data_IF_565611719553
#
_entry.id   IF_565611719553
#
_cell.length_a   1.000
_cell.length_b   1.000
_cell.length_c   1.000
_cell.angle_alpha   90.00
_cell.angle_beta   90.00
_cell.angle_gamma   90.00
#
_symmetry.space_group_name_H-M   'P 1'
#
loop_
_entity.id
_entity.type
_entity.pdbx_description
1 polymer ?
#
# COMPACT_ATOMS: atom_id res chain seq x y z
N UNK A 1 14.92 1.16 14.26
CA UNK A 1 14.04 2.03 14.38
C UNK A 1 13.03 1.53 13.67
N UNK A 2 12.00 0.53 12.66
CA UNK A 2 10.92 0.06 12.14
C UNK A 2 10.60 -0.14 13.47
N UNK A 3 11.32 -1.54 14.07
CA UNK A 3 10.94 -1.82 15.32
C UNK A 3 10.12 -1.11 16.69
N UNK A 4 10.80 -0.15 16.64
CA UNK A 4 10.37 1.07 17.76
C UNK A 4 9.49 1.93 17.48
N UNK A 5 8.91 2.16 15.80
CA UNK A 5 8.24 3.09 15.45
C UNK A 5 6.61 1.92 15.46
N UNK A 6 6.83 0.73 15.29
CA UNK A 6 5.64 -0.46 15.63
C UNK A 6 5.42 -0.45 16.76
N UNK A 7 6.54 -0.86 17.80
CA UNK A 7 6.04 -0.92 19.08
C UNK A 7 5.08 0.60 19.69
N UNK A 8 5.59 1.48 18.77
CA UNK A 8 5.02 2.83 19.55
C UNK A 8 3.77 3.00 19.13
N UNK A 9 3.86 2.63 17.62
CA UNK A 9 2.05 2.58 17.60
C UNK A 9 1.20 1.39 18.21
N UNK A 10 1.86 0.51 18.48
CA UNK A 10 0.84 -1.02 19.21
C UNK A 10 0.66 -0.27 20.65
N UNK A 11 1.78 0.72 21.15
CA UNK A 11 1.76 1.31 22.67
C UNK A 11 0.62 2.10 22.90
N UNK A 12 -0.07 2.49 20.86
CA UNK A 12 -1.03 3.85 21.35
C UNK A 12 -2.27 3.49 20.11
N UNK A 13 -2.82 1.99 20.65
CA UNK A 13 -3.57 1.30 20.13
C UNK A 13 -3.66 1.06 18.65
N UNK A 14 -2.93 1.13 18.21
CA UNK A 14 -2.51 1.51 16.58
C UNK A 14 -3.38 2.95 16.12
N UNK A 15 -3.57 3.30 16.68
CA UNK A 15 -3.61 5.23 16.42
C UNK A 15 -2.50 6.32 15.82
N UNK A 16 -2.82 6.61 15.14
CA UNK A 16 -1.44 7.78 14.33
C UNK A 16 -1.23 8.57 15.47
N UNK A 17 -0.04 8.92 15.14
CA UNK A 17 0.31 9.82 16.50
C UNK A 17 1.18 10.82 15.23
N UNK A 18 1.46 11.05 14.32
CA UNK A 18 2.33 11.67 13.75
C UNK A 18 1.62 13.09 11.78
N UNK A 19 2.27 14.13 11.82
CA UNK A 19 1.33 14.88 10.85
C UNK A 19 1.71 14.34 9.28
N UNK A 20 1.34 14.90 8.36
CA UNK A 20 1.62 14.82 7.20
C UNK A 20 3.12 14.13 6.45
N UNK A 21 4.02 14.67 7.03
CA UNK A 21 5.63 14.03 7.02
C UNK A 21 5.84 12.47 7.25
N UNK A 22 5.31 12.17 8.72
CA UNK A 22 5.00 10.81 9.14
C UNK A 22 4.21 10.16 8.29
N UNK A 23 3.36 10.20 8.20
CA UNK A 23 2.14 9.46 7.18
C UNK A 23 2.32 9.04 5.84
N UNK A 24 3.93 9.82 5.41
CA UNK A 24 4.48 9.60 4.12
C UNK A 24 5.31 8.30 4.01
N UNK A 25 5.98 8.35 5.16
CA UNK A 25 7.02 7.11 5.22
C UNK A 25 6.25 6.26 6.31
N UNK A 26 5.98 6.34 7.00
CA UNK A 26 5.08 5.18 8.05
C UNK A 26 5.01 4.09 7.47
N UNK A 27 3.91 3.86 6.96
CA UNK A 27 3.01 2.62 6.29
C UNK A 27 4.30 1.91 5.58
N UNK A 28 4.98 2.94 4.72
CA UNK A 28 5.91 2.25 3.45
C UNK A 28 7.05 1.45 4.46
N UNK A 29 7.81 2.53 5.74
CA UNK A 29 8.88 1.69 5.95
C UNK A 29 8.59 0.48 7.13
N UNK A 30 7.24 0.52 8.02
CA UNK A 30 6.73 -0.44 8.64
C UNK A 30 6.53 -2.05 7.40
N UNK A 31 5.75 -1.62 6.63
CA UNK A 31 5.82 -2.40 5.50
C UNK A 31 7.39 -2.87 5.07
N UNK A 32 8.40 -2.79 4.56
CA UNK A 32 9.36 -2.89 4.09
C UNK A 32 10.53 -3.57 5.14
N UNK A 33 10.06 -3.35 6.45
CA UNK A 33 11.06 -3.69 7.21
C UNK A 33 9.94 -4.74 8.15
N UNK A 34 9.26 -5.39 7.80
CA UNK A 34 8.35 -6.45 8.23
C UNK A 34 7.33 -6.57 9.28
N UNK A 35 6.86 -5.34 9.56
CA UNK A 35 5.68 -4.99 10.36
C UNK A 35 4.72 -4.34 9.17
N UNK A 36 4.11 -5.05 8.53
CA UNK A 36 3.22 -4.79 7.37
C UNK A 36 1.86 -4.40 8.21
N UNK A 37 1.73 -5.79 8.92
CA UNK A 37 0.35 -6.16 10.04
C UNK A 37 -0.26 -5.24 10.68
N UNK A 38 1.15 -4.42 11.52
CA UNK A 38 1.06 -3.15 11.84
C UNK A 38 0.63 -2.06 10.74
N UNK A 39 1.20 -1.67 10.48
CA UNK A 39 0.70 -0.92 9.26
C UNK A 39 -0.25 -0.49 8.35
N UNK A 40 -1.02 -2.13 8.34
CA UNK A 40 -2.65 -2.08 7.89
C UNK A 40 -3.68 -2.42 9.02
N UNK A 41 -3.31 -2.79 10.45
CA UNK A 41 -4.38 -2.55 11.05
C UNK A 41 -4.20 -0.76 11.71
N UNK A 42 -2.97 -0.26 11.65
CA UNK A 42 -3.10 1.49 11.58
C UNK A 42 -3.83 2.25 10.73
N UNK A 43 -3.99 1.93 9.63
CA UNK A 43 -4.32 2.42 8.43
C UNK A 43 -5.96 1.72 8.19
N UNK A 44 -6.49 0.66 8.69
CA UNK A 44 -7.45 0.64 8.75
C UNK A 44 -8.77 1.07 10.15
N UNK A 45 -7.99 1.17 10.96
CA UNK A 45 -8.86 2.03 12.08
C UNK A 45 -9.87 2.66 11.77
N UNK A 46 -10.94 2.85 12.70
CA UNK A 46 -12.27 3.19 12.14
C UNK A 46 -13.06 4.84 13.25
N UNK A 47 -12.03 4.76 14.11
CA UNK A 47 -11.75 6.06 14.78
C UNK A 47 -11.03 6.88 14.64
N UNK A 48 -10.95 8.25 14.94
CA UNK A 48 -9.99 9.11 15.48
C UNK A 48 -8.47 8.89 15.98
N UNK A 49 -7.71 8.95 15.70
CA UNK A 49 -6.83 9.17 14.07
C UNK A 49 -6.88 8.55 13.33
N UNK A 50 -7.72 8.36 11.81
CA UNK A 50 -7.51 7.58 10.97
C UNK A 50 -7.64 7.68 9.89
N UNK A 51 -7.38 7.40 8.61
CA UNK A 51 -8.23 7.49 7.39
C UNK A 51 -9.87 6.69 7.07
N UNK A 52 -9.90 5.36 7.87
CA UNK A 52 -11.12 4.71 8.14
C UNK A 52 -11.81 5.50 9.14
N UNK A 53 -11.37 6.40 10.06
CA UNK A 53 -12.73 7.16 10.71
C UNK A 53 -13.30 8.00 9.63
N UNK A 54 -12.29 9.08 8.86
CA UNK A 54 -13.03 9.83 7.16
C UNK A 54 -13.70 8.93 6.77
N UNK A 55 -14.05 7.74 6.40
CA UNK A 55 -15.00 6.92 5.59
C UNK A 55 -16.17 7.06 6.15
N UNK A 56 -15.87 6.75 7.69
CA UNK A 56 -17.35 6.42 8.71
C UNK A 56 -17.92 7.76 8.89
N UNK A 57 -17.31 8.82 8.87
CA UNK A 57 -17.77 10.40 8.58
C UNK A 57 -18.27 10.98 8.14
N UNK A 58 -18.25 9.89 6.45
CA UNK A 58 -19.13 10.49 5.20
C UNK A 58 -17.87 10.73 4.15
N UNK A 59 -16.70 11.03 4.47
CA UNK A 59 -15.94 11.93 3.84
C UNK A 59 -15.44 11.23 2.10
N UNK A 60 -15.35 12.12 1.09
CA UNK A 60 -14.90 11.32 -0.62
C UNK A 60 -14.08 11.69 -1.03
N UNK A 61 -13.47 12.18 0.30
CA UNK A 61 -12.01 12.95 0.09
C UNK A 61 -11.13 13.09 0.96
N UNK A 62 -9.67 13.36 0.62
CA UNK A 62 -8.34 12.86 1.99
C UNK A 62 -8.68 14.50 2.97
N UNK A 63 -8.68 15.00 3.97
CA UNK A 63 -8.67 15.61 4.55
C UNK A 63 -7.17 16.42 4.49
N UNK A 64 -6.89 17.88 5.58
CA UNK A 64 -5.38 17.96 5.69
C UNK A 64 -5.17 17.85 7.22
N UNK A 65 -6.18 17.49 7.76
CA UNK A 65 -5.87 17.61 9.34
C UNK A 65 -6.63 16.11 9.80
N UNK A 66 -6.28 15.48 10.91
CA UNK A 66 -6.88 13.82 11.59
C UNK A 66 -8.14 14.51 11.75
N UNK A 67 -7.88 15.17 12.83
CA UNK A 67 -9.18 15.72 13.55
C UNK A 67 -9.69 17.36 13.17
N UNK A 68 -11.47 17.26 13.06
CA UNK A 68 -11.91 18.17 12.60
C UNK A 68 -12.78 18.90 13.20
N UNK A 69 -11.77 19.34 14.28
CA UNK A 69 -12.43 20.10 15.76
C UNK A 69 -12.57 21.42 15.11
N UNK A 70 -13.16 22.64 16.21
CA UNK A 70 -13.71 23.46 15.67
C UNK A 70 -12.14 24.62 15.63
N UNK A 71 -11.49 24.15 16.02
CA UNK A 71 -9.71 24.74 15.95
C UNK A 71 -9.55 24.82 14.68
N UNK A 72 -9.89 23.95 13.68
CA UNK A 72 -9.71 23.66 12.64
C UNK A 72 -10.54 23.22 11.42
N UNK A 73 -11.18 24.39 11.86
CA UNK A 73 -12.86 25.00 11.00
C UNK A 73 -11.90 25.18 9.36
N UNK A 74 -11.33 25.58 9.03
CA UNK A 74 -10.19 26.37 7.91
C UNK A 74 -9.35 25.25 7.83
N UNK A 75 -9.52 24.25 7.82
CA UNK A 75 -8.60 23.39 7.14
C UNK A 75 -9.33 22.48 5.94
N UNK A 76 -8.31 22.55 4.86
CA UNK A 76 -9.24 21.43 4.37
C UNK A 76 -9.74 20.75 3.70
N UNK A 77 -10.76 20.21 3.63
CA UNK A 77 -11.15 18.38 3.25
C UNK A 77 -10.94 18.05 2.07
N UNK A 78 -10.04 18.62 1.08
CA UNK A 78 -9.79 18.04 0.26
C UNK A 78 -8.34 18.29 -0.43
N UNK A 79 -7.56 17.86 0.41
CA UNK A 79 -5.71 17.81 0.70
C UNK A 79 -5.04 16.65 -0.01
N UNK A 80 -3.91 17.15 -0.38
CA UNK A 80 -2.93 15.89 -0.67
C UNK A 80 -2.01 15.54 0.38
N UNK A 81 -1.85 15.70 1.58
CA UNK A 81 -1.01 15.85 2.41
C UNK A 81 -0.89 14.35 2.83
N UNK A 82 -2.11 13.98 3.10
CA UNK A 82 -2.28 12.28 3.90
C UNK A 82 -2.59 11.19 2.63
N UNK A 83 -2.34 11.50 1.55
CA UNK A 83 -2.84 11.06 0.31
C UNK A 83 -1.99 9.78 0.30
N UNK A 84 -0.51 9.39 0.65
CA UNK A 84 0.33 8.97 0.31
C UNK A 84 0.30 7.54 0.78
N UNK A 85 -1.48 7.44 1.50
CA UNK A 85 -1.57 5.78 1.56
C UNK A 85 -1.81 5.54 -0.03
N UNK A 86 -2.00 5.93 -0.57
CA UNK A 86 -2.98 5.38 -2.07
C UNK A 86 -1.82 4.73 -3.05
N UNK A 87 -0.49 5.61 -3.07
CA UNK A 87 1.15 4.94 -3.36
C UNK A 87 1.21 3.59 -2.84
N UNK A 88 1.20 3.45 -1.24
CA UNK A 88 1.25 2.22 -0.50
C UNK A 88 0.18 1.50 -0.80
N UNK A 89 -1.11 1.77 -0.70
CA UNK A 89 -1.95 0.61 -1.34
C UNK A 89 -1.46 0.09 -2.84
N UNK A 90 -1.08 0.99 -3.71
CA UNK A 90 -0.45 0.26 -5.20
C UNK A 90 0.62 -0.28 -4.74
N UNK A 91 2.28 0.14 -3.86
CA UNK A 91 3.51 -0.26 -4.15
C UNK A 91 3.53 -1.34 -3.22
N UNK A 92 3.12 -1.60 -2.49
CA UNK A 92 3.40 -2.68 -0.73
C UNK A 92 1.92 -3.40 -1.24
N UNK A 93 0.25 -3.31 -0.87
CA UNK A 93 -0.36 -3.95 -0.90
C UNK A 93 -0.83 -4.89 -2.27
N UNK A 94 -0.78 -4.35 -3.39
CA UNK A 94 -1.06 -4.67 -4.71
C UNK A 94 0.43 -5.23 -5.47
N UNK A 95 1.69 -4.54 -4.63
CA UNK A 95 3.08 -5.02 -5.23
C UNK A 95 3.68 -4.30 -6.29
N UNK A 96 2.36 -3.25 -6.96
CA UNK A 96 3.39 -2.67 -8.35
C UNK A 96 4.66 -1.76 -8.19
N UNK A 97 5.64 -2.22 -8.02
CA UNK A 97 7.15 -1.38 -8.07
C UNK A 97 8.14 -1.23 -9.14
N UNK A 98 9.09 -0.32 -9.35
CA UNK A 98 9.69 -0.17 -10.04
C UNK A 98 11.07 -0.58 -9.86
N UNK A 99 11.73 -0.56 -10.43
CA UNK A 99 13.13 -1.21 -10.48
C UNK A 99 14.29 0.34 -10.91
N UNK A 100 15.09 0.60 -9.84
CA UNK A 100 15.59 2.32 -10.02
C UNK A 100 16.67 2.11 -10.99
N UNK A 101 17.47 0.80 -11.08
CA UNK A 101 18.23 0.78 -11.90
C UNK A 101 17.99 0.97 -13.43
N UNK A 102 16.37 0.64 -13.99
CA UNK A 102 15.69 0.30 -15.20
C UNK A 102 14.31 1.22 -14.52
N UNK A 103 14.96 3.10 -14.78
CA UNK A 103 13.25 3.46 -14.89
C UNK A 103 12.11 3.64 -15.59
N UNK A 104 11.81 3.97 -15.73
CA UNK A 104 10.03 3.95 -16.49
C UNK A 104 9.31 2.62 -16.64
N UNK A 105 9.46 1.79 -15.67
CA UNK A 105 8.56 0.35 -15.45
C UNK A 105 9.26 -0.25 -16.94
N UNK A 106 10.19 0.10 -17.19
CA UNK A 106 11.58 -1.24 -18.29
C UNK A 106 11.58 -2.44 -17.57
N UNK A 107 11.24 -2.22 -16.33
CA UNK A 107 11.58 -3.53 -15.68
C UNK A 107 10.74 -3.05 -14.14
N UNK A 108 9.91 -4.34 -13.83
CA UNK A 108 8.51 -4.13 -12.53
C UNK A 108 9.04 -5.01 -11.66
N UNK A 109 8.93 -4.71 -10.73
CA UNK A 109 9.19 -5.23 -9.41
C UNK A 109 7.72 -5.71 -8.70
N UNK A 110 7.15 -6.86 -8.84
CA UNK A 110 5.99 -7.24 -7.78
C UNK A 110 6.17 -8.03 -6.73
N UNK A 111 6.12 -6.75 -5.56
CA UNK A 111 6.36 -7.71 -4.61
C UNK A 111 5.02 -7.64 -3.32
N UNK A 112 4.54 -7.86 -3.68
CA UNK A 112 2.74 -7.63 -3.15
C UNK A 112 2.76 -8.27 -1.56
N UNK A 113 2.25 -7.87 -0.16
CA UNK A 113 2.04 -7.89 0.87
C UNK A 113 0.59 -8.72 0.80
N UNK A 114 0.44 -9.86 1.10
CA UNK A 114 -0.79 -10.56 1.82
C UNK A 114 -1.55 -10.40 3.55
N UNK A 115 -2.29 -9.16 3.20
CA UNK A 115 -2.33 -8.65 4.68
C UNK A 115 -3.07 -9.54 5.32
N UNK A 116 -3.07 -10.13 6.86
CA UNK A 116 -4.12 -10.82 7.40
C UNK A 116 -5.61 -9.88 6.98
N UNK A 117 -6.98 -10.52 7.31
CA UNK A 117 -8.15 -9.45 7.10
C UNK A 117 -8.13 -8.73 6.20
N UNK A 118 -7.02 -9.13 4.77
CA UNK A 118 -7.59 -9.15 3.41
C UNK A 118 -8.07 -9.92 2.52
N UNK A 119 -8.80 -10.20 1.77
CA UNK A 119 -9.08 -11.03 1.09
C UNK A 119 -8.58 -11.31 -0.19
N UNK A 120 -8.71 -9.75 -1.18
CA UNK A 120 -8.09 -9.32 -2.43
C UNK A 120 -7.63 -7.90 -2.41
N UNK A 121 -6.27 -8.23 -2.86
CA UNK A 121 -6.44 -6.71 -3.55
C UNK A 121 -5.90 -6.58 -5.23
N UNK A 122 -6.19 -5.55 -5.95
CA UNK A 122 -5.96 -5.66 -7.63
C UNK A 122 -5.45 -3.50 -7.73
N UNK A 123 -4.66 -3.59 -8.13
CA UNK A 123 -4.08 -2.49 -8.87
C UNK A 123 -4.05 -2.65 -10.42
N UNK A 124 -3.78 -1.21 -11.07
CA UNK A 124 -3.74 -1.06 -12.14
C UNK A 124 -2.63 0.21 -12.55
N UNK A 125 -1.22 0.29 -13.19
CA UNK A 125 -1.01 1.33 -13.56
C UNK A 125 -0.47 1.16 -15.04
N UNK A 126 -0.53 2.55 -15.11
CA UNK A 126 -0.48 2.88 -16.93
C UNK A 126 1.08 3.31 -17.10
N UNK A 127 1.33 2.79 -17.26
CA UNK A 127 2.87 2.96 -18.11
C UNK A 127 2.93 3.31 -19.27
N UNK A 128 4.51 3.82 -19.78
CA UNK A 128 4.83 4.36 -20.86
C UNK A 128 4.82 2.95 -22.20
N UNK A 129 4.83 1.73 -21.66
CA UNK A 129 5.15 0.60 -22.44
C UNK A 129 3.34 -0.21 -22.73
N UNK A 130 2.49 0.32 -21.59
CA UNK A 130 1.42 -0.03 -21.59
C UNK A 130 0.74 -0.30 -20.15
N UNK A 131 -0.30 -1.13 -19.81
CA UNK A 131 -0.89 -1.43 -18.70
C UNK A 131 -0.42 -2.87 -18.19
N UNK A 132 0.00 -2.40 -16.29
CA UNK A 132 0.54 -2.77 -15.55
C UNK A 132 -0.32 -3.13 -14.44
N UNK A 133 -0.65 -4.70 -14.24
CA UNK A 133 -1.61 -5.19 -13.43
C UNK A 133 -1.34 -6.10 -12.28
N UNK A 134 -1.24 -6.04 -11.43
CA UNK A 134 -1.32 -6.62 -9.98
C UNK A 134 -2.29 -7.35 -8.93
N UNK A 135 -3.04 -8.42 -9.78
CA UNK A 135 -4.18 -8.86 -8.40
C UNK A 135 -3.78 -10.44 -7.59
N UNK A 136 -4.20 -10.04 -6.72
CA UNK A 136 -3.97 -11.62 -5.71
C UNK A 136 -5.07 -11.66 -4.76
N UNK A 137 -5.84 -12.55 -4.75
CA UNK A 137 -6.75 -13.48 -3.90
C UNK A 137 -6.43 -14.28 -3.28
N UNK A 138 -6.96 -14.10 -1.78
CA UNK A 138 -6.68 -15.48 -0.83
C UNK A 138 -8.11 -16.41 -1.24
N UNK A 139 -7.78 -18.23 -1.70
CA UNK A 139 -8.89 -19.07 -2.13
C UNK A 139 -8.40 -20.56 -1.10
N UNK A 140 -9.19 -20.27 0.06
CA UNK A 140 -8.70 -21.26 1.37
C UNK A 140 -7.15 -20.67 1.95
N UNK A 141 -6.31 -22.05 1.76
CA UNK A 141 -5.06 -21.57 2.74
C UNK A 141 -4.31 -21.31 1.54
N UNK A 142 -4.63 -21.15 0.20
CA UNK A 142 -3.72 -20.42 -0.96
C UNK A 142 -3.56 -18.88 -0.76
N UNK A 143 -2.83 -18.69 -1.83
CA UNK A 143 -2.92 -16.89 -2.13
C UNK A 143 -2.48 -17.11 -3.49
N UNK A 144 -3.43 -16.72 -4.43
CA UNK A 144 -3.26 -16.57 -6.09
C UNK A 144 -2.88 -15.31 -6.69
N UNK A 145 -1.43 -14.90 -6.80
CA UNK A 145 -1.48 -13.85 -7.41
C UNK A 145 -0.95 -13.71 -9.07
N UNK A 146 -2.04 -12.72 -9.69
CA UNK A 146 -1.76 -12.73 -11.34
C UNK A 146 -1.19 -11.64 -11.36
N UNK A 147 -0.74 -11.31 -12.15
CA UNK A 147 0.32 -10.07 -12.66
C UNK A 147 0.18 -9.96 -14.50
N UNK A 148 0.11 -8.72 -14.60
CA UNK A 148 0.58 -7.95 -16.11
C UNK A 148 1.22 -7.52 -16.73
N UNK A 149 2.56 -8.06 -17.48
CA UNK A 149 4.27 -7.37 -17.66
C UNK A 149 3.18 -6.90 -19.42
N UNK A 150 3.64 -5.37 -19.59
CA UNK A 150 3.16 -4.81 -20.66
C UNK A 150 4.07 -5.55 -22.11
N UNK A 151 4.12 -5.23 -23.21
CA UNK A 151 5.12 -5.16 -24.20
C UNK A 151 6.38 -4.19 -23.66
N UNK A 152 7.87 -4.67 -24.65
CA UNK A 152 8.91 -4.64 -24.22
C UNK A 152 9.02 -4.45 -22.94
N UNK A 153 8.74 -4.98 -21.80
CA UNK A 153 9.18 -4.36 -19.76
C UNK A 153 9.03 -5.82 -19.73
N UNK A 154 10.06 -6.24 -18.42
CA UNK A 154 10.19 -7.46 -17.86
C UNK A 154 9.62 -7.06 -16.48
N UNK A 155 9.60 -8.62 -15.35
CA UNK A 155 9.62 -8.05 -14.61
C UNK A 155 10.03 -9.00 -13.36
N UNK A 156 10.39 -8.39 -12.33
CA UNK A 156 10.76 -9.98 -11.53
C UNK A 156 9.43 -9.69 -10.05
N UNK A 157 8.82 -11.17 -9.85
CA UNK A 157 7.96 -11.26 -9.11
C UNK A 157 8.54 -11.78 -7.72
N UNK A 158 8.27 -11.23 -6.22
CA UNK A 158 9.02 -11.76 -5.03
C UNK A 158 7.66 -12.00 -4.09
N UNK A 159 7.51 -12.93 -3.75
CA UNK A 159 6.11 -13.36 -3.38
C UNK A 159 6.42 -14.78 -2.51
N UNK A 160 5.25 -14.69 -1.36
CA UNK A 160 5.50 -16.44 -0.93
C UNK A 160 6.87 -16.72 -0.72
N UNK A 161 8.00 -16.12 -0.21
CA UNK A 161 9.64 -16.50 -0.14
C UNK A 161 10.41 -16.86 -1.71
N UNK A 162 9.76 -16.72 -2.44
CA UNK A 162 9.80 -16.90 -4.49
C UNK A 162 10.21 -15.83 -4.74
N UNK A 163 11.07 -16.08 -5.77
CA UNK A 163 11.49 -14.50 -6.42
C UNK A 163 11.72 -15.25 -8.24
N UNK A 164 11.15 -14.80 -8.75
CA UNK A 164 10.85 -15.28 -10.20
C UNK A 164 10.82 -14.10 -11.11
N UNK A 165 11.52 -14.56 -12.42
CA UNK A 165 11.87 -13.73 -13.38
C UNK A 165 10.80 -13.61 -14.51
N UNK A 166 10.11 -12.54 -15.15
CA UNK A 166 9.44 -12.97 -16.37
C UNK A 166 9.02 -12.26 -17.09
N UNK A 167 8.61 -12.09 -18.15
CA UNK A 167 8.72 -11.64 -19.69
C UNK A 167 7.76 -11.30 -19.73
N UNK A 168 6.93 -9.90 -20.78
CA UNK A 168 5.98 -9.60 -21.34
C UNK A 168 4.96 -10.57 -21.21
N UNK A 169 3.61 -10.44 -21.26
CA UNK A 169 2.16 -11.22 -20.70
C UNK A 169 1.67 -10.93 -19.62
N UNK A 170 0.70 -12.21 -19.62
CA UNK A 170 -0.34 -12.35 -17.53
C UNK A 170 0.49 -13.82 -17.15
N UNK A 171 0.80 -13.45 -15.81
CA UNK A 171 1.09 -14.47 -15.23
C UNK A 171 0.47 -15.04 -14.17
N UNK A 172 0.22 -16.50 -13.71
CA UNK A 172 -0.40 -16.87 -12.46
C UNK A 172 0.49 -17.56 -11.92
N UNK A 173 0.49 -17.22 -10.38
CA UNK A 173 1.31 -18.01 -9.06
C UNK A 173 0.47 -18.12 -8.18
N UNK A 174 1.06 -19.21 -7.05
CA UNK A 174 0.27 -19.96 -6.27
C UNK A 174 1.24 -20.29 -5.14
N UNK A 175 0.82 -19.62 -3.94
CA UNK A 175 1.95 -19.48 -2.78
C UNK A 175 0.49 -20.37 -1.51
#
# INVERSE_FOLDING_TARGET
VAENLAKAIEDNDFHLDFGTLGSKYALRMLTRYGHGDVAYKMASQKDCPSWGWWIEQGFTTLAETWALSPEFRDASVNHVFLGDISAWMVSDIAGINFDPERPGYRHIVFRPHFFDGLDWAEAEYRSVSGPIRSRWERKGDRVVLTVTVPVNSTATVEAGGKTVEVGAGTHDFKF
#
